data_IF_121950747606
#
_entry.id   IF_121950747606
#
_cell.length_a   1.000
_cell.length_b   1.000
_cell.length_c   1.000
_cell.angle_alpha   90.00
_cell.angle_beta   90.00
_cell.angle_gamma   90.00
#
_symmetry.space_group_name_H-M   'P 1'
#
loop_
_entity.id
_entity.type
_entity.pdbx_description
1 polymer ?
#
# COMPACT_ATOMS: atom_id res chain seq x y z
N UNK A 1 7.66 -1.12 5.23
CA UNK A 1 5.85 -1.60 5.51
C UNK A 1 5.63 0.15 5.64
N UNK A 2 4.25 0.14 4.69
CA UNK A 2 3.24 1.22 4.87
C UNK A 2 2.99 1.57 6.10
N UNK A 3 2.25 3.09 6.26
CA UNK A 3 1.42 3.76 7.26
C UNK A 3 0.49 3.47 7.66
N UNK A 4 -0.22 2.48 6.29
CA UNK A 4 -1.07 1.63 6.69
C UNK A 4 -1.48 0.65 7.22
N UNK A 5 -0.26 -0.16 7.80
CA UNK A 5 0.04 -0.96 8.84
C UNK A 5 -0.29 -0.78 10.59
N UNK A 6 0.22 0.61 10.13
CA UNK A 6 0.18 1.43 11.98
C UNK A 6 -0.93 1.89 12.09
N UNK A 7 -2.09 2.21 11.37
CA UNK A 7 -3.45 3.06 11.23
C UNK A 7 -4.31 2.02 11.33
N UNK A 8 -3.88 0.26 11.00
CA UNK A 8 -5.00 -0.62 11.09
C UNK A 8 -4.34 -1.29 13.02
N UNK A 9 -3.86 -1.20 13.33
CA UNK A 9 -3.32 -1.49 14.65
C UNK A 9 -4.33 -0.51 15.41
N UNK A 10 -4.07 0.35 15.37
CA UNK A 10 -4.94 1.61 16.26
C UNK A 10 -6.41 1.52 16.29
N UNK A 11 -7.10 0.74 17.66
CA UNK A 11 -8.50 -0.08 17.43
C UNK A 11 -9.60 1.30 17.41
N UNK A 12 -9.20 2.90 17.17
CA UNK A 12 -10.28 3.19 16.70
C UNK A 12 -10.10 4.11 15.00
N UNK A 13 -8.92 3.24 14.22
CA UNK A 13 -8.59 3.88 13.09
C UNK A 13 -9.73 2.82 12.23
N UNK A 14 -10.42 3.42 11.25
CA UNK A 14 -10.70 2.60 10.17
C UNK A 14 -9.97 1.50 9.54
N UNK A 15 -9.67 0.26 9.07
CA UNK A 15 -8.65 -0.46 8.84
C UNK A 15 -8.80 -1.02 7.28
N UNK A 16 -9.29 0.22 6.54
CA UNK A 16 -9.63 -0.11 4.97
C UNK A 16 -8.17 0.92 4.27
N UNK A 17 -8.07 -0.14 3.33
CA UNK A 17 -6.90 0.31 2.16
C UNK A 17 -7.92 1.18 1.03
N UNK A 18 -9.09 1.80 1.78
CA UNK A 18 -9.31 2.94 1.01
C UNK A 18 -8.52 4.16 -0.02
N UNK A 19 -7.92 4.61 0.46
CA UNK A 19 -6.81 5.39 0.09
C UNK A 19 -5.58 4.80 -0.99
N UNK A 20 -5.01 3.80 -1.05
CA UNK A 20 -4.30 3.32 -1.45
C UNK A 20 -5.08 2.61 -2.88
N UNK A 21 -6.47 1.82 -2.48
CA UNK A 21 -7.14 1.62 -3.86
C UNK A 21 -7.14 3.05 -4.63
N UNK A 22 -7.60 3.86 -4.01
CA UNK A 22 -7.60 5.34 -4.85
C UNK A 22 -6.29 5.77 -5.68
N UNK A 23 -5.74 5.60 -4.97
CA UNK A 23 -4.34 5.62 -5.47
C UNK A 23 -3.54 4.92 -6.92
N UNK A 24 -3.81 3.80 -6.42
CA UNK A 24 -3.74 2.85 -7.25
C UNK A 24 -4.90 3.06 -8.53
N UNK A 25 -6.25 3.25 -7.87
CA UNK A 25 -7.13 3.36 -9.27
C UNK A 25 -6.73 4.82 -10.12
N UNK A 26 -6.51 5.51 -9.77
CA UNK A 26 -6.15 7.14 -10.35
C UNK A 26 -4.86 6.85 -11.01
N UNK A 27 -3.58 6.18 -10.41
CA UNK A 27 -2.45 5.49 -11.18
C UNK A 27 -3.09 4.74 -12.46
N UNK A 28 -3.86 4.29 -12.30
CA UNK A 28 -4.44 3.07 -13.54
C UNK A 28 -4.75 4.21 -14.82
N UNK A 29 -5.63 4.82 -14.21
CA UNK A 29 -7.05 5.15 -14.85
C UNK A 29 -6.32 6.62 -15.48
N UNK A 30 -5.40 7.17 -15.25
CA UNK A 30 -4.32 8.18 -15.58
C UNK A 30 -3.31 7.75 -17.13
N UNK A 31 -3.37 6.47 -16.96
CA UNK A 31 -2.98 5.82 -18.20
C UNK A 31 -4.04 5.81 -19.66
N UNK A 32 -5.51 5.79 -19.22
CA UNK A 32 -6.53 5.66 -20.30
C UNK A 32 -7.12 6.85 -20.36
N UNK A 33 -6.75 7.52 -19.59
CA UNK A 33 -8.24 9.23 -19.24
C UNK A 33 -7.04 10.54 -19.47
N UNK A 34 -7.73 11.62 -19.86
CA UNK A 34 -7.01 12.94 -19.40
C UNK A 34 -7.22 13.20 -18.05
N UNK A 35 -6.64 14.61 -17.98
CA UNK A 35 -7.00 15.33 -16.57
C UNK A 35 -8.34 15.27 -16.12
N UNK A 36 -9.32 16.14 -17.40
CA UNK A 36 -10.40 16.43 -16.78
C UNK A 36 -11.74 15.20 -16.51
N UNK A 37 -11.25 14.04 -17.58
CA UNK A 37 -12.07 12.62 -17.62
C UNK A 37 -11.65 11.90 -16.47
N UNK A 38 -10.39 12.03 -16.14
CA UNK A 38 -9.78 10.97 -14.55
C UNK A 38 -10.84 12.12 -13.69
N UNK A 39 -10.40 13.44 -13.81
CA UNK A 39 -11.38 14.29 -12.57
C UNK A 39 -12.65 13.84 -12.14
N UNK A 40 -13.66 13.75 -13.40
CA UNK A 40 -14.80 13.66 -13.46
C UNK A 40 -14.99 12.15 -13.29
N UNK A 41 -14.32 11.03 -13.42
CA UNK A 41 -14.82 9.64 -13.12
C UNK A 41 -14.43 9.20 -11.24
N UNK A 42 -13.37 10.10 -10.77
CA UNK A 42 -13.48 10.17 -8.89
C UNK A 42 -14.57 10.51 -8.71
N UNK A 43 -15.72 11.38 -9.47
CA UNK A 43 -16.43 11.94 -8.56
C UNK A 43 -17.18 10.59 -7.85
N UNK A 44 -17.45 9.33 -8.65
CA UNK A 44 -18.00 8.48 -7.91
C UNK A 44 -17.40 8.02 -6.87
N UNK A 45 -16.31 8.44 -6.42
CA UNK A 45 -15.68 8.23 -5.18
C UNK A 45 -15.59 8.87 -4.00
N UNK A 46 -15.44 10.43 -4.66
CA UNK A 46 -14.75 11.52 -3.84
C UNK A 46 -15.72 12.93 -3.96
N UNK A 47 -16.24 12.89 -2.92
CA UNK A 47 -17.11 14.10 -3.19
C UNK A 47 -16.57 15.53 -3.28
N UNK A 48 -15.60 15.42 -2.41
CA UNK A 48 -14.79 16.82 -1.99
C UNK A 48 -14.04 16.85 -3.98
N UNK A 49 -14.53 18.27 -4.21
CA UNK A 49 -13.44 18.77 -5.11
C UNK A 49 -11.74 18.94 -5.07
N UNK A 50 -11.73 19.00 -4.01
CA UNK A 50 -9.98 19.65 -3.67
C UNK A 50 -9.25 18.52 -3.64
N UNK A 51 -10.26 17.35 -2.76
CA UNK A 51 -9.68 16.25 -2.82
C UNK A 51 -9.61 15.50 -4.01
N UNK A 52 -10.51 15.13 -4.87
CA UNK A 52 -10.32 14.77 -6.33
C UNK A 52 -9.39 15.41 -7.19
N UNK A 53 -8.96 16.52 -7.21
CA UNK A 53 -8.11 17.55 -7.55
C UNK A 53 -6.93 16.79 -6.96
N UNK A 54 -6.11 16.57 -6.03
CA UNK A 54 -5.36 16.14 -5.52
C UNK A 54 -4.84 14.78 -5.56
N UNK A 55 -6.09 13.99 -6.12
CA UNK A 55 -5.34 12.58 -6.67
C UNK A 55 -5.23 12.62 -8.20
N UNK A 56 -5.95 13.62 -9.16
CA UNK A 56 -5.16 13.56 -10.46
C UNK A 56 -4.30 14.13 -10.76
N UNK A 57 -3.79 15.37 -9.77
CA UNK A 57 -2.37 16.36 -9.77
C UNK A 57 -1.56 15.44 -9.76
N UNK A 58 -1.15 14.16 -8.56
CA UNK A 58 -0.42 13.56 -8.07
C UNK A 58 0.04 12.43 -9.39
N UNK A 59 -1.32 12.24 -9.92
CA UNK A 59 -0.48 11.34 -10.88
C UNK A 59 -0.48 12.10 -12.60
N UNK A 60 -0.95 12.73 -12.70
CA UNK A 60 -0.78 13.88 -13.64
C UNK A 60 0.95 14.84 -13.60
N UNK A 61 1.27 15.40 -12.30
CA UNK A 61 2.31 15.98 -12.34
C UNK A 61 3.27 15.61 -13.60
N UNK A 62 3.94 16.38 -13.93
CA UNK A 62 5.29 16.69 -14.45
C UNK A 62 4.95 16.35 -15.97
N UNK A 63 3.76 15.92 -16.07
CA UNK A 63 3.18 15.02 -17.97
C UNK A 63 2.76 16.54 -18.76
N UNK A 64 3.55 16.91 -19.66
CA UNK A 64 3.50 18.30 -20.55
C UNK A 64 1.61 18.50 -20.59
N UNK A 65 1.40 17.74 -21.70
CA UNK A 65 -0.18 18.07 -21.80
C UNK A 65 -0.87 16.81 -20.96
N UNK A 66 -1.79 17.56 -20.14
CA UNK A 66 -2.66 16.52 -19.45
C UNK A 66 -3.99 16.87 -20.23
N UNK A 67 -4.39 17.13 -20.78
CA UNK A 67 -5.59 16.90 -21.92
C UNK A 67 -5.53 15.50 -22.34
N UNK A 68 -4.55 14.53 -23.04
CA UNK A 68 -4.15 13.33 -23.45
C UNK A 68 -4.42 12.32 -22.38
N UNK A 69 -4.32 10.78 -22.71
CA UNK A 69 -3.97 10.20 -22.03
C UNK A 69 -2.36 9.75 -21.49
N UNK A 70 -2.15 9.64 -20.11
CA UNK A 70 -0.51 9.28 -19.48
C UNK A 70 -0.68 9.67 -17.91
N UNK A 71 0.51 9.35 -17.43
CA UNK A 71 0.29 9.51 -16.03
C UNK A 71 1.66 8.49 -15.41
N UNK A 72 1.87 8.77 -14.27
CA UNK A 72 2.63 8.14 -13.19
C UNK A 72 2.39 7.24 -12.56
N UNK A 73 2.65 6.08 -12.72
CA UNK A 73 2.16 4.40 -12.31
C UNK A 73 2.66 4.22 -10.63
N UNK A 74 3.72 5.08 -10.54
CA UNK A 74 4.33 4.67 -8.75
C UNK A 74 3.48 4.31 -8.29
N UNK A 75 2.11 4.90 -8.03
CA UNK A 75 1.37 4.37 -6.69
C UNK A 75 0.46 3.24 -6.72
N UNK A 76 0.72 2.89 -7.75
CA UNK A 76 0.23 1.20 -7.82
C UNK A 76 1.02 0.36 -6.89
N UNK A 77 2.18 0.32 -6.72
CA UNK A 77 3.32 -0.45 -5.61
C UNK A 77 2.53 -0.71 -4.52
N UNK A 78 1.96 0.23 -3.73
CA UNK A 78 1.59 0.77 -2.26
C UNK A 78 0.48 -0.46 -2.03
N UNK A 79 -0.83 -0.45 -3.04
CA UNK A 79 -1.54 -1.50 -2.95
C UNK A 79 -1.44 -2.81 -2.94
N UNK A 80 -0.75 -2.77 -4.03
CA UNK A 80 -0.32 -4.41 -4.33
C UNK A 80 0.75 -5.21 -3.64
N UNK A 81 1.87 -4.26 -2.53
CA UNK A 81 2.91 -4.47 -1.86
C UNK A 81 1.49 -4.58 -0.42
N UNK A 82 0.65 -4.05 -0.40
CA UNK A 82 -0.18 -4.61 1.01
C UNK A 82 -1.22 -5.39 0.72
N UNK A 83 -1.55 -5.72 -0.50
CA UNK A 83 -2.30 -7.01 -0.66
C UNK A 83 -1.63 -8.16 -0.66
N UNK A 84 0.02 -7.98 -1.42
CA UNK A 84 0.42 -9.64 -1.29
C UNK A 84 0.78 -9.48 0.45
N UNK A 85 1.47 -9.07 1.14
CA UNK A 85 1.33 -9.00 2.43
C UNK A 85 0.58 -9.63 3.06
N UNK A 86 -0.86 -9.18 2.84
CA UNK A 86 -1.79 -9.17 3.98
C UNK A 86 -2.31 -11.12 3.68
N UNK A 87 -2.18 -11.06 2.10
CA UNK A 87 -2.49 -12.86 1.45
C UNK A 87 -1.55 -13.67 1.82
N UNK A 88 -0.14 -13.22 2.36
CA UNK A 88 0.58 -13.93 2.57
C UNK A 88 1.11 -14.20 4.08
N UNK A 89 0.51 -13.37 5.14
CA UNK A 89 0.14 -12.91 6.05
C UNK A 89 1.39 -13.98 7.15
N UNK A 90 0.52 -15.05 6.93
CA UNK A 90 0.69 -16.36 7.84
C UNK A 90 2.24 -16.98 7.48
N UNK A 91 2.77 -16.74 6.41
CA UNK A 91 4.13 -17.41 5.77
C UNK A 91 5.21 -16.17 6.17
N UNK A 92 4.92 -15.15 5.85
CA UNK A 92 5.81 -14.04 6.12
C UNK A 92 6.90 -14.18 7.33
N UNK A 93 7.91 -14.28 6.62
CA UNK A 93 8.99 -13.82 7.96
C UNK A 93 9.25 -12.73 8.32
N UNK A 94 8.18 -11.80 9.28
CA UNK A 94 8.25 -10.40 9.50
C UNK A 94 9.57 -9.97 10.18
N UNK A 95 10.02 -10.42 11.22
CA UNK A 95 11.29 -9.54 11.32
C UNK A 95 12.27 -9.93 10.39
N UNK A 96 12.72 -10.90 9.00
CA UNK A 96 13.42 -10.59 8.67
C UNK A 96 13.12 -9.62 7.30
N UNK A 97 11.70 -9.46 7.02
CA UNK A 97 11.55 -8.70 6.24
C UNK A 97 11.83 -7.19 6.74
N UNK A 98 11.99 -7.06 8.02
CA UNK A 98 12.01 -5.57 8.67
C UNK A 98 13.83 -5.16 8.83
N UNK A 99 14.79 -6.70 8.23
CA UNK A 99 15.78 -6.40 8.75
C UNK A 99 16.61 -5.53 8.06
N UNK A 100 16.34 -5.36 6.57
CA UNK A 100 16.80 -4.25 5.19
C UNK A 100 15.59 -3.77 4.74
N UNK A 101 16.30 -3.66 3.62
CA UNK A 101 15.49 -3.19 2.19
C UNK A 101 15.50 -4.50 1.46
N UNK A 102 14.86 -5.54 2.01
CA UNK A 102 14.40 -6.80 1.28
C UNK A 102 12.85 -6.74 0.59
N UNK A 103 12.95 -7.55 -0.53
CA UNK A 103 11.37 -7.53 -0.61
C UNK A 103 10.59 -9.16 -0.27
N UNK A 104 9.32 -9.01 -0.60
CA UNK A 104 8.79 -10.27 -0.61
C UNK A 104 9.34 -11.24 -1.22
N UNK A 105 9.65 -11.15 -2.21
CA UNK A 105 10.49 -11.96 -3.07
C UNK A 105 11.48 -12.41 -2.61
N UNK A 106 12.74 -11.89 -1.76
CA UNK A 106 13.83 -11.96 -1.56
C UNK A 106 14.06 -12.89 -0.40
N UNK A 107 12.56 -13.00 0.30
CA UNK A 107 12.45 -13.67 1.86
C UNK A 107 12.23 -15.15 1.20
N UNK A 108 12.33 -15.68 -0.04
CA UNK A 108 12.02 -16.87 -0.71
C UNK A 108 13.64 -17.19 -1.38
N UNK A 109 14.39 -16.61 -1.13
CA UNK A 109 15.91 -16.92 -1.50
C UNK A 109 16.63 -17.58 -0.37
N UNK A 110 17.10 -18.62 -0.10
CA UNK A 110 17.91 -19.54 1.16
C UNK A 110 19.00 -18.89 1.29
N UNK A 111 20.01 -18.59 0.25
CA UNK A 111 21.41 -17.24 0.57
C UNK A 111 20.82 -16.38 1.14
N UNK A 112 19.98 -15.07 1.57
CA UNK A 112 19.77 -14.49 1.61
C UNK A 112 19.39 -14.60 3.43
N UNK A 113 18.62 -15.67 3.52
CA UNK A 113 18.30 -15.69 5.03
C UNK A 113 19.04 -16.42 5.55
N UNK A 114 20.42 -16.90 5.13
CA UNK A 114 21.58 -17.24 5.92
C UNK A 114 22.48 -16.36 6.44
N UNK A 115 22.15 -15.27 5.90
CA UNK A 115 23.26 -13.88 5.92
C UNK A 115 22.33 -12.62 6.64
N UNK A 116 21.15 -12.87 6.72
CA UNK A 116 20.27 -11.68 7.40
C UNK A 116 21.00 -11.98 9.22
N UNK A 117 20.99 -11.04 9.55
CA UNK A 117 21.99 -10.94 10.93
C UNK A 117 20.12 -10.34 11.56
N UNK A 118 19.62 -11.25 12.84
CA UNK A 118 18.59 -10.67 13.18
C UNK A 118 18.48 -10.73 14.61
N UNK A 119 19.89 -10.54 15.40
CA UNK A 119 20.02 -10.48 16.27
C UNK A 119 20.41 -8.82 16.88
N UNK A 120 20.33 -7.76 16.02
CA UNK A 120 20.38 -6.70 16.61
C UNK A 120 18.87 -5.59 16.17
N UNK A 121 17.96 -6.48 15.39
CA UNK A 121 17.22 -5.77 14.82
C UNK A 121 16.41 -4.65 15.99
N UNK A 122 16.07 -3.46 15.02
CA UNK A 122 15.10 -2.61 15.78
C UNK A 122 13.99 -3.30 15.73
N UNK A 123 13.10 -3.28 16.77
CA UNK A 123 11.80 -3.86 16.24
C UNK A 123 10.51 -2.89 16.49
N UNK A 124 10.02 -2.49 15.45
CA UNK A 124 8.83 -1.31 15.49
C UNK A 124 7.70 -1.44 16.64
N UNK A 125 7.27 -0.79 17.30
CA UNK A 125 6.71 -0.32 18.58
C UNK A 125 5.25 -1.48 18.03
N UNK A 126 5.11 -1.38 17.10
CA UNK A 126 3.82 -2.15 16.53
C UNK A 126 3.97 -4.02 16.67
N UNK A 127 4.87 -3.71 16.16
CA UNK A 127 5.31 -5.21 16.21
C UNK A 127 6.40 -6.24 17.50
N UNK A 128 5.70 -5.24 18.58
CA UNK A 128 6.52 -6.16 19.50
C UNK A 128 6.11 -7.26 20.38
N UNK A 129 4.30 -6.47 20.05
CA UNK A 129 3.16 -7.67 20.36
C UNK A 129 3.02 -8.49 19.10
N UNK A 130 4.08 -9.58 18.78
CA UNK A 130 3.68 -10.54 17.33
C UNK A 130 1.94 -10.90 17.69
N UNK A 131 1.48 -11.09 18.69
CA UNK A 131 0.11 -12.10 18.34
C UNK A 131 -0.94 -10.73 18.41
N UNK A 132 -0.19 -9.34 18.52
CA UNK A 132 -1.79 -8.49 18.86
C UNK A 132 -1.02 -7.83 17.12
N UNK A 133 0.12 -8.13 16.39
CA UNK A 133 0.36 -7.37 15.00
C UNK A 133 -0.41 -8.43 14.41
N UNK A 134 -0.59 -9.51 14.19
CA UNK A 134 -0.91 -10.88 13.23
C UNK A 134 -2.27 -10.67 13.52
N UNK A 135 -2.99 -10.76 14.47
CA UNK A 135 -4.98 -10.46 14.82
C UNK A 135 -5.09 -8.85 14.07
N UNK A 136 -4.16 -7.74 13.92
CA UNK A 136 -3.93 -6.94 13.37
C UNK A 136 -4.56 -6.96 11.57
N UNK A 137 -4.01 -7.74 11.56
CA UNK A 137 -3.68 -7.73 9.69
C UNK A 137 -4.48 -8.78 9.46
N UNK A 138 -4.90 -9.66 10.11
CA UNK A 138 -6.06 -10.75 9.96
C UNK A 138 -7.64 -9.74 10.05
N UNK A 139 -7.46 -8.52 11.00
CA UNK A 139 -8.61 -7.64 10.96
C UNK A 139 -8.43 -6.71 9.60
N UNK A 140 -7.73 -6.23 9.20
CA UNK A 140 -7.15 -5.52 7.64
C UNK A 140 -7.71 -6.67 6.61
N UNK A 141 -7.14 -7.62 6.73
CA UNK A 141 -7.63 -8.85 6.04
C UNK A 141 -9.05 -9.33 5.38
N UNK A 142 -9.63 -9.07 6.67
CA UNK A 142 -10.82 -9.75 6.43
C UNK A 142 -11.87 -8.63 6.19
N UNK A 143 -11.90 -6.76 6.72
CA UNK A 143 -12.28 -5.70 5.70
C UNK A 143 -12.19 -5.27 4.82
N UNK A 144 -10.83 -5.84 4.16
CA UNK A 144 -10.91 -5.55 2.85
C UNK A 144 -10.93 -6.96 2.02
N UNK A 145 -12.25 -7.93 2.45
CA UNK A 145 -12.32 -9.18 1.67
C UNK A 145 -10.49 -9.61 0.56
N UNK A 146 -9.67 -9.69 1.75
CA UNK A 146 -8.35 -10.01 0.97
C UNK A 146 -7.94 -11.38 1.67
N UNK A 147 -8.47 -12.60 1.32
CA UNK A 147 -8.17 -13.81 1.82
C UNK A 147 -7.22 -14.52 1.26
#
# INVERSE_FOLDING_TARGET
>A
MNQYSEYALIPKKKPFLYRAALNYYSAYHAGLKSFAELYKDLEHYIDDPNRRWNYVLRVKRGITDTSIPGGLYKDQVYLEGAVKILKDRKSINFYALISGKISLEDLKRNFLMKILRLDNLMIPPFMRDMKKFMKGLDRIAKVNFID
#
